data_IF_988380759107
#
_entry.id   IF_988380759107
#
_cell.length_a   1.000
_cell.length_b   1.000
_cell.length_c   1.000
_cell.angle_alpha   90.00
_cell.angle_beta   90.00
_cell.angle_gamma   90.00
#
_symmetry.space_group_name_H-M   'P 1'
#
loop_
_entity.id
_entity.type
_entity.pdbx_description
1 polymer ?
#
# COMPACT_ATOMS: atom_id res chain seq x y z
N UNK A 1 8.54 9.54 5.56
CA UNK A 1 8.15 9.09 6.88
C UNK A 1 8.74 10.31 8.22
N UNK A 2 10.24 10.04 8.23
CA UNK A 2 10.64 11.67 9.16
C UNK A 2 9.74 12.88 9.00
N UNK A 3 9.04 13.69 7.50
CA UNK A 3 8.50 14.24 7.67
C UNK A 3 6.98 14.37 7.90
N UNK A 4 6.28 13.29 7.34
CA UNK A 4 5.49 13.10 8.12
C UNK A 4 4.65 12.82 9.84
N UNK A 5 6.11 12.33 10.17
CA UNK A 5 5.63 12.34 11.67
C UNK A 5 5.87 13.79 12.99
N UNK A 6 7.02 14.26 11.87
CA UNK A 6 7.35 16.06 12.58
C UNK A 6 5.88 16.39 12.05
N UNK A 7 5.50 16.51 11.18
CA UNK A 7 4.11 16.88 11.29
C UNK A 7 2.78 16.42 11.95
N UNK A 8 2.90 15.13 11.81
CA UNK A 8 1.44 14.91 13.19
C UNK A 8 2.15 15.62 14.45
N UNK A 9 3.66 15.20 15.15
CA UNK A 9 3.88 15.85 15.87
C UNK A 9 4.08 17.68 16.07
N UNK A 10 3.83 18.28 15.47
CA UNK A 10 3.86 20.03 14.65
C UNK A 10 2.27 20.11 15.43
N UNK A 11 1.40 19.30 14.45
CA UNK A 11 -0.13 19.77 14.56
C UNK A 11 -0.82 18.97 15.61
N UNK A 12 -0.68 18.00 16.59
CA UNK A 12 -0.98 17.96 17.97
C UNK A 12 -0.42 18.60 19.00
N UNK A 13 1.06 18.96 18.89
CA UNK A 13 1.53 20.36 20.10
C UNK A 13 0.71 21.93 19.39
N UNK A 14 0.54 22.35 18.16
CA UNK A 14 0.02 23.36 17.76
C UNK A 14 -1.07 23.64 17.78
N UNK A 15 -2.40 22.30 17.66
CA UNK A 15 -4.03 21.76 17.14
C UNK A 15 -4.00 20.68 18.18
N UNK A 16 -4.29 20.69 19.01
CA UNK A 16 -4.07 19.50 19.88
C UNK A 16 -6.12 18.67 19.47
N UNK A 17 -7.19 19.82 19.44
CA UNK A 17 -8.33 19.81 19.15
C UNK A 17 -8.70 18.71 17.48
N UNK A 18 -7.63 19.10 17.00
CA UNK A 18 -7.68 18.53 15.24
C UNK A 18 -7.93 17.28 15.56
N UNK A 19 -6.46 16.40 15.93
CA UNK A 19 -6.49 15.41 16.37
C UNK A 19 -6.90 14.63 17.51
N UNK A 20 -7.78 15.04 18.58
CA UNK A 20 -8.39 14.28 19.48
C UNK A 20 -9.85 14.44 19.02
N UNK A 21 -10.08 14.78 17.50
CA UNK A 21 -11.76 14.75 17.22
C UNK A 21 -12.50 13.10 17.01
N UNK A 22 -13.20 12.76 17.22
CA UNK A 22 -13.92 11.16 17.04
C UNK A 22 -14.04 11.18 15.47
N UNK A 23 -14.36 12.77 14.55
CA UNK A 23 -13.99 12.03 13.04
C UNK A 23 -13.08 11.64 13.09
N UNK A 24 -11.60 12.49 13.97
CA UNK A 24 -10.52 11.91 13.05
C UNK A 24 -9.64 10.37 13.38
N UNK A 25 -10.50 10.27 14.31
CA UNK A 25 -10.61 8.18 14.96
C UNK A 25 -11.05 7.41 14.19
N UNK A 26 -12.16 7.79 13.42
CA UNK A 26 -12.78 7.36 12.51
C UNK A 26 -12.04 7.46 11.26
N UNK A 27 -11.66 8.39 10.85
CA UNK A 27 -10.80 8.46 9.29
C UNK A 27 -9.00 7.71 9.63
N UNK A 28 -8.72 7.39 11.00
CA UNK A 28 -7.32 6.70 11.12
C UNK A 28 -8.08 5.42 11.14
N UNK A 29 -9.42 5.16 11.50
CA UNK A 29 -9.59 3.44 11.44
C UNK A 29 -9.69 3.15 9.84
N UNK A 30 -10.32 4.39 8.94
CA UNK A 30 -10.34 3.95 7.68
C UNK A 30 -9.02 3.51 7.10
N UNK A 31 -8.38 4.42 7.28
CA UNK A 31 -7.09 4.94 7.00
C UNK A 31 -6.15 2.75 7.36
N UNK A 32 -6.26 2.92 8.63
CA UNK A 32 -5.83 0.94 9.13
C UNK A 32 -6.59 0.19 7.98
N UNK A 33 -7.86 0.01 7.88
CA UNK A 33 -8.58 -0.84 6.51
C UNK A 33 -7.73 -0.41 5.12
N UNK A 34 -7.56 0.87 4.68
CA UNK A 34 -6.77 0.78 3.76
C UNK A 34 -5.31 0.06 3.57
N UNK A 35 -4.46 0.41 4.56
CA UNK A 35 -3.27 -0.17 4.86
C UNK A 35 -3.43 -1.36 4.97
N UNK A 36 -4.56 -2.00 5.52
CA UNK A 36 -4.39 -3.89 5.66
C UNK A 36 -5.25 -4.05 4.10
N UNK A 37 -5.85 -3.18 3.38
CA UNK A 37 -6.29 -4.08 1.82
C UNK A 37 -5.18 -3.30 1.02
N UNK A 38 -4.36 -2.42 0.96
CA UNK A 38 -3.25 -2.77 0.42
C UNK A 38 -2.00 -3.14 0.12
N UNK A 39 -1.74 -3.65 1.30
CA UNK A 39 -1.31 -4.80 1.98
C UNK A 39 -1.32 -5.95 1.26
N UNK A 40 -2.76 -6.75 1.92
CA UNK A 40 -3.42 -7.65 1.28
C UNK A 40 -3.04 -7.67 -0.48
N UNK A 41 -3.65 -6.49 -1.17
CA UNK A 41 -3.45 -7.18 -2.43
C UNK A 41 -2.08 -7.06 -2.93
N UNK A 42 -1.05 -6.48 -2.42
CA UNK A 42 0.25 -6.16 -2.56
C UNK A 42 0.76 -7.74 -2.75
N UNK A 43 0.52 -8.64 -1.32
CA UNK A 43 1.15 -9.77 -0.89
C UNK A 43 0.15 -10.66 -1.89
N UNK A 44 -1.03 -10.89 -2.03
CA UNK A 44 -1.58 -11.64 -2.99
C UNK A 44 -1.25 -11.84 -4.10
N UNK A 45 -0.61 -10.23 -5.09
CA UNK A 45 -0.32 -9.97 -6.45
C UNK A 45 1.52 -10.68 -5.96
N UNK A 46 2.32 -10.52 -5.18
CA UNK A 46 3.58 -10.96 -5.16
C UNK A 46 3.33 -12.47 -4.88
N UNK A 47 2.56 -13.19 -4.04
CA UNK A 47 2.29 -14.80 -3.98
C UNK A 47 1.96 -15.37 -5.37
N UNK A 48 0.76 -14.71 -6.48
CA UNK A 48 0.24 -14.86 -7.79
C UNK A 48 1.50 -14.94 -8.68
N UNK A 49 2.00 -14.32 -8.52
CA UNK A 49 3.39 -13.87 -9.66
C UNK A 49 4.58 -15.00 -9.15
N UNK A 50 4.56 -15.48 -7.92
CA UNK A 50 5.55 -16.32 -7.81
C UNK A 50 6.87 -15.94 -8.13
N UNK A 51 7.76 -17.21 -9.25
CA UNK A 51 9.38 -16.96 -9.46
C UNK A 51 9.05 -15.94 -10.21
N UNK A 52 7.75 -15.08 -10.89
CA UNK A 52 7.71 -14.06 -12.11
C UNK A 52 7.60 -12.83 -11.16
N UNK A 53 7.84 -12.47 -9.83
CA UNK A 53 7.84 -11.26 -9.39
C UNK A 53 9.09 -11.00 -9.10
N UNK A 54 9.90 -9.58 -9.11
CA UNK A 54 10.77 -9.46 -9.34
C UNK A 54 10.73 -7.29 -8.55
N UNK A 55 11.41 -7.71 -6.97
CA UNK A 55 11.74 -5.96 -6.68
C UNK A 55 11.85 -5.25 -7.77
N UNK A 56 13.15 -5.14 -8.42
CA UNK A 56 13.39 -4.63 -9.66
C UNK A 56 13.26 -4.54 -10.86
N UNK A 57 12.33 -3.66 -11.85
CA UNK A 57 11.80 -4.03 -13.41
C UNK A 57 13.29 -4.48 -13.66
N UNK A 58 12.58 -5.86 -14.53
CA UNK A 58 13.69 -6.54 -15.51
C UNK A 58 13.29 -6.18 -16.84
N UNK A 59 14.47 -5.95 -17.54
CA UNK A 59 14.49 -5.36 -19.01
C UNK A 59 14.87 -6.12 -20.21
N UNK A 60 15.34 -7.50 -19.18
CA UNK A 60 15.12 -8.65 -20.26
C UNK A 60 14.61 -9.89 -19.50
N UNK A 61 14.19 -10.66 -20.86
CA UNK A 61 13.21 -11.87 -19.98
C UNK A 61 14.46 -13.42 -19.92
N UNK A 62 13.75 -13.26 -19.02
CA UNK A 62 14.60 -14.56 -18.27
C UNK A 62 13.60 -16.20 -18.94
N UNK A 63 14.54 -17.35 -18.90
CA UNK A 63 13.83 -18.72 -18.63
C UNK A 63 12.45 -18.53 -17.77
N UNK A 64 12.60 -18.57 -16.39
CA UNK A 64 11.44 -18.98 -15.89
C UNK A 64 10.53 -17.96 -15.70
N UNK A 65 10.33 -16.56 -16.53
CA UNK A 65 9.85 -15.45 -16.27
C UNK A 65 8.59 -15.99 -17.28
N UNK A 66 7.33 -16.38 -16.87
CA UNK A 66 6.03 -16.55 -17.51
C UNK A 66 5.07 -15.18 -17.17
N UNK A 67 4.51 -14.84 -18.10
CA UNK A 67 2.95 -14.20 -18.53
C UNK A 67 1.79 -14.70 -17.12
N UNK A 68 1.88 -13.68 -15.99
CA UNK A 68 0.56 -14.40 -15.22
C UNK A 68 -0.66 -13.38 -15.30
N UNK A 69 -1.61 -13.97 -15.92
CA UNK A 69 -2.92 -13.59 -16.30
C UNK A 69 -3.92 -14.30 -15.00
N UNK A 70 -3.74 -15.43 -14.21
CA UNK A 70 -4.73 -15.96 -13.19
C UNK A 70 -4.91 -15.09 -12.17
N UNK A 71 -5.50 -15.92 -11.31
CA UNK A 71 -5.68 -15.03 -9.62
C UNK A 71 -5.96 -13.50 -10.03
N UNK A 72 -5.46 -12.74 -8.56
CA UNK A 72 -5.67 -11.15 -8.80
C UNK A 72 -5.56 -10.65 -10.61
N UNK A 73 -4.59 -11.19 -11.25
CA UNK A 73 -3.88 -10.63 -12.42
C UNK A 73 -5.12 -10.59 -13.49
N UNK A 74 -6.45 -11.51 -13.34
CA UNK A 74 -7.11 -11.43 -14.15
C UNK A 74 -8.05 -10.07 -13.94
N UNK A 75 -8.41 -9.48 -12.97
CA UNK A 75 -8.97 -8.11 -12.97
C UNK A 75 -7.73 -7.10 -12.83
N UNK A 76 -6.66 -7.00 -12.36
CA UNK A 76 -5.94 -5.59 -12.16
C UNK A 76 -4.30 -6.39 -12.89
N UNK A 77 -3.82 -5.44 -13.55
CA UNK A 77 -2.40 -5.88 -14.21
C UNK A 77 -1.30 -5.59 -13.60
N UNK A 78 -1.23 -4.62 -12.62
CA UNK A 78 -0.22 -4.37 -11.26
C UNK A 78 -0.69 -4.09 -9.68
N UNK A 79 -1.01 -5.66 -9.40
CA UNK A 79 -1.63 -5.66 -8.20
C UNK A 79 -0.92 -5.20 -6.70
N UNK A 80 0.36 -5.49 -7.36
CA UNK A 80 1.25 -4.86 -6.60
C UNK A 80 1.48 -3.53 -6.30
N UNK A 81 1.30 -2.94 -7.07
CA UNK A 81 1.33 -1.28 -7.58
C UNK A 81 0.69 -0.63 -6.99
N UNK A 82 -0.83 -0.78 -7.07
CA UNK A 82 -2.41 -0.44 -6.54
C UNK A 82 -2.30 -1.05 -5.14
N UNK A 83 -1.47 -1.67 -5.01
CA UNK A 83 -1.56 -1.96 -3.35
C UNK A 83 -0.56 -1.17 -2.47
N UNK A 84 0.44 -0.99 -3.14
CA UNK A 84 1.31 -0.39 -2.82
C UNK A 84 0.99 1.28 -2.40
N UNK A 85 0.26 2.02 -3.27
CA UNK A 85 -0.76 2.93 -4.03
C UNK A 85 -1.40 3.16 -2.53
N UNK A 86 -2.14 2.19 -2.35
CA UNK A 86 -3.21 2.62 -1.44
C UNK A 86 -2.46 2.28 0.03
N UNK A 87 -1.85 1.28 0.27
CA UNK A 87 -1.38 1.09 1.31
C UNK A 87 -0.40 2.70 1.41
N UNK A 88 0.19 3.14 0.76
CA UNK A 88 1.38 4.17 1.33
C UNK A 88 0.63 5.83 1.78
N UNK A 89 -0.97 5.81 0.43
CA UNK A 89 -1.77 7.46 1.19
C UNK A 89 -2.57 7.07 2.43
N UNK A 90 -2.71 5.79 2.67
CA UNK A 90 -3.90 5.22 3.75
C UNK A 90 -2.47 5.09 5.41
N UNK A 91 -1.28 5.37 5.33
CA UNK A 91 -0.67 5.79 6.32
C UNK A 91 -0.17 7.03 6.57
N UNK A 92 -1.03 8.12 5.85
CA UNK A 92 -1.29 9.39 6.10
C UNK A 92 -2.46 9.70 6.82
#
# INVERSE_FOLDING_TARGET
MSFAVCEYFIELFLFPSIKSHEALRFISGVGLGGVIIGEFLRKTGMITAGRSFTHCIRTSKKPEHQLVTWGIYRYIRHPGYLGWLVWSISTQ
#
